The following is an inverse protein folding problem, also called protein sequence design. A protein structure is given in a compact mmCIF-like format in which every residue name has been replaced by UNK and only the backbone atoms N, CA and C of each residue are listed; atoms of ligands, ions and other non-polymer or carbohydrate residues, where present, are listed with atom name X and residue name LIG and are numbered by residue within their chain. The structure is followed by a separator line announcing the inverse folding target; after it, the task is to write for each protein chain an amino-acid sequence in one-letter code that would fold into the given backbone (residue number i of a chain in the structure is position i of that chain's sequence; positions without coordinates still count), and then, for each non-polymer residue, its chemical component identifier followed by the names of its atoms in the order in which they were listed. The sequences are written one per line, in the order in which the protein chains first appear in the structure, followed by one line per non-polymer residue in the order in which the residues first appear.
data_IF_104101690436
#
_entry.id   IF_104101690436
#
_cell.length_a   1.000
_cell.length_b   1.000
_cell.length_c   1.000
_cell.angle_alpha   90.00
_cell.angle_beta   90.00
_cell.angle_gamma   90.00
#
_symmetry.space_group_name_H-M   'P 1'
#
loop_
_entity.id
_entity.type
_entity.pdbx_description
1 polymer ?
#
# COMPACT_ATOMS: atom_id res chain seq x y z
N UNK A 1 -79.87 -45.57 2.76
CA UNK A 1 -79.35 -45.30 1.04
C UNK A 1 -78.61 -44.46 1.31
N UNK A 2 -77.47 -44.70 1.72
CA UNK A 2 -76.29 -45.10 0.74
C UNK A 2 -75.71 -43.37 -0.38
N UNK A 3 -74.55 -43.32 0.20
CA UNK A 3 -73.52 -43.73 -0.09
C UNK A 3 -72.36 -43.43 0.64
N UNK A 4 -71.16 -43.74 0.82
CA UNK A 4 -69.64 -43.05 0.97
C UNK A 4 -69.32 -42.66 -0.14
N UNK A 5 -68.49 -41.34 -0.37
CA UNK A 5 -67.29 -41.28 -0.99
C UNK A 5 -66.16 -40.69 -0.56
N UNK A 6 -64.65 -41.32 -0.21
CA UNK A 6 -63.69 -40.61 -0.15
C UNK A 6 -63.11 -39.77 -0.65
N UNK A 7 -62.54 -39.19 -0.07
CA UNK A 7 -61.88 -38.33 -0.47
C UNK A 7 -59.95 -38.07 0.26
N UNK A 8 -59.35 -38.73 -0.54
CA UNK A 8 -57.73 -39.22 -0.18
C UNK A 8 -57.42 -37.36 -0.09
N UNK A 9 -56.66 -36.80 1.18
CA UNK A 9 -55.92 -35.79 1.52
C UNK A 9 -54.51 -36.12 0.84
N UNK A 10 -54.20 -35.50 0.15
CA UNK A 10 -52.76 -35.67 -0.50
C UNK A 10 -52.13 -34.90 0.28
N UNK A 11 -50.96 -35.02 1.01
CA UNK A 11 -49.75 -34.35 1.82
C UNK A 11 -49.01 -33.76 0.77
N UNK A 12 -49.32 -32.75 0.17
CA UNK A 12 -48.29 -31.49 -0.37
C UNK A 12 -47.10 -31.02 0.89
N UNK A 13 -46.15 -31.74 1.19
CA UNK A 13 -45.05 -31.05 2.42
C UNK A 13 -44.27 -30.44 1.26
N UNK A 14 -44.88 -29.09 1.63
CA UNK A 14 -44.23 -27.59 0.71
C UNK A 14 -42.56 -27.70 1.79
N UNK A 15 -41.33 -28.09 0.52
CA UNK A 15 -40.24 -27.64 1.17
C UNK A 15 -40.15 -26.77 1.29
N UNK A 16 -39.69 -25.80 2.41
CA UNK A 16 -39.32 -24.35 2.89
C UNK A 16 -38.09 -24.48 2.60
N UNK A 17 -37.47 -23.67 1.58
CA UNK A 17 -36.28 -23.58 1.10
C UNK A 17 -36.34 -22.13 2.35
N UNK A 18 -35.17 -22.86 3.19
CA UNK A 18 -34.76 -21.52 3.92
C UNK A 18 -33.42 -21.42 3.29
N UNK A 19 -33.44 -19.90 2.63
CA UNK A 19 -32.60 -18.92 2.36
C UNK A 19 -31.37 -18.70 3.07
N UNK A 20 -30.53 -19.55 4.00
CA UNK A 20 -29.52 -19.21 4.81
C UNK A 20 -28.22 -18.25 3.83
N UNK A 21 -28.84 -16.87 4.32
CA UNK A 21 -28.22 -15.73 3.68
C UNK A 21 -26.82 -16.30 4.41
N UNK A 22 -26.19 -16.64 3.87
CA UNK A 22 -24.28 -16.60 4.22
C UNK A 22 -24.41 -14.70 4.92
N UNK A 23 -24.16 -14.75 6.09
CA UNK A 23 -23.78 -13.44 6.44
C UNK A 23 -22.41 -12.62 5.44
N UNK A 24 -22.37 -11.94 4.99
CA UNK A 24 -21.50 -11.02 4.41
C UNK A 24 -20.16 -11.10 4.73
N UNK A 25 -19.10 -11.14 4.50
CA UNK A 25 -17.86 -11.23 5.29
C UNK A 25 -17.47 -9.26 5.81
N UNK A 26 -17.83 -9.55 6.95
CA UNK A 26 -17.87 -8.18 7.74
C UNK A 26 -16.41 -7.67 7.05
N UNK A 27 -16.51 -6.21 6.13
CA UNK A 27 -15.29 -5.75 5.87
C UNK A 27 -14.05 -5.49 6.92
N UNK A 28 -13.09 -5.66 7.04
CA UNK A 28 -11.78 -5.50 7.84
C UNK A 28 -12.22 -3.88 8.58
N UNK A 29 -11.61 -4.60 9.71
CA UNK A 29 -11.91 -2.62 10.71
C UNK A 29 -11.26 -1.39 9.88
N UNK A 30 -12.01 -0.82 9.97
CA UNK A 30 -10.97 0.87 9.17
C UNK A 30 -9.66 1.33 9.38
N UNK A 31 -8.40 1.60 8.98
CA UNK A 31 -7.07 2.10 9.16
C UNK A 31 -7.68 2.93 10.76
N UNK A 32 -7.16 2.50 11.42
CA UNK A 32 -7.18 3.03 12.58
C UNK A 32 -5.89 4.57 12.83
N UNK A 33 -5.69 4.63 13.95
CA UNK A 33 -4.37 6.02 14.24
C UNK A 33 -3.53 5.22 14.23
N UNK A 34 -3.00 4.24 14.61
CA UNK A 34 -1.94 3.71 14.35
C UNK A 34 -1.51 3.07 13.28
N UNK A 35 -2.18 2.78 12.47
CA UNK A 35 -2.13 2.81 11.00
C UNK A 35 -0.96 3.93 10.23
N UNK A 36 -1.84 5.19 10.27
CA UNK A 36 -1.21 6.17 10.20
C UNK A 36 -0.36 6.81 11.32
N UNK A 37 0.57 6.30 11.82
CA UNK A 37 1.59 6.43 12.64
C UNK A 37 2.28 5.82 12.10
N UNK A 38 2.16 4.65 11.81
CA UNK A 38 2.89 3.46 11.36
C UNK A 38 3.31 3.80 10.28
N UNK A 39 2.67 4.33 9.44
CA UNK A 39 3.02 4.83 7.90
C UNK A 39 3.51 5.93 7.77
N UNK A 40 3.29 7.04 9.08
CA UNK A 40 4.47 8.61 8.93
C UNK A 40 5.64 7.84 9.68
N UNK A 41 6.12 6.95 10.48
CA UNK A 41 7.33 6.37 10.96
C UNK A 41 8.04 5.71 10.13
N UNK A 42 7.46 4.58 9.12
CA UNK A 42 7.59 3.70 8.23
C UNK A 42 9.13 4.70 7.25
N UNK A 43 7.36 6.08 6.48
CA UNK A 43 8.15 7.11 5.95
C UNK A 43 9.22 7.84 6.66
N UNK A 44 9.22 8.25 7.95
CA UNK A 44 10.39 9.04 8.27
C UNK A 44 11.73 7.81 8.17
N UNK A 45 11.65 6.73 8.93
CA UNK A 45 12.73 5.92 8.82
C UNK A 45 12.70 5.00 7.43
N UNK A 46 12.51 5.20 6.83
CA UNK A 46 12.73 5.10 5.23
C UNK A 46 14.18 5.93 4.60
N UNK A 47 13.54 7.51 4.93
CA UNK A 47 14.56 8.30 5.06
C UNK A 47 15.76 8.49 5.50
N UNK A 48 16.02 7.72 6.78
CA UNK A 48 17.30 6.80 7.65
C UNK A 48 18.12 6.15 7.24
N UNK A 49 17.37 5.26 6.39
CA UNK A 49 18.09 4.03 5.75
C UNK A 49 19.12 4.12 4.46
N UNK A 50 19.58 5.44 4.39
CA UNK A 50 21.11 5.70 3.63
C UNK A 50 22.15 5.69 4.52
N UNK A 51 23.07 4.46 3.97
CA UNK A 51 24.60 4.80 4.46
C UNK A 51 25.03 5.62 5.57
N UNK A 52 25.70 5.25 6.50
CA UNK A 52 26.25 5.90 7.17
C UNK A 52 27.86 6.15 6.68
N UNK A 53 28.05 7.24 5.82
CA UNK A 53 29.30 7.73 5.46
C UNK A 53 28.99 9.07 5.42
N UNK A 54 28.58 9.68 5.81
CA UNK A 54 28.93 11.44 6.11
C UNK A 54 28.02 11.74 7.33
N UNK A 55 27.79 11.28 8.57
CA UNK A 55 27.54 12.01 9.86
C UNK A 55 28.22 13.74 9.48
N UNK A 56 26.80 14.44 8.79
CA UNK A 56 27.08 16.03 9.22
C UNK A 56 25.92 15.76 9.94
N UNK A 57 25.86 16.70 11.45
CA UNK A 57 25.28 16.15 12.69
C UNK A 57 23.98 17.11 12.33
N UNK A 58 22.97 17.12 11.66
CA UNK A 58 21.55 18.09 11.24
C UNK A 58 20.84 18.25 12.41
N UNK A 59 20.92 17.66 13.55
CA UNK A 59 20.44 18.03 14.93
C UNK A 59 21.02 18.88 15.48
N UNK A 60 22.08 19.01 15.20
CA UNK A 60 22.58 20.10 15.80
C UNK A 60 22.64 21.36 15.11
N UNK A 61 22.52 21.55 13.88
CA UNK A 61 22.06 22.88 13.38
C UNK A 61 20.78 23.30 13.42
N UNK A 62 20.00 22.64 14.15
CA UNK A 62 18.77 22.94 14.58
C UNK A 62 18.49 23.86 15.84
N UNK A 63 19.95 23.75 17.19
CA UNK A 63 19.62 24.09 18.03
C UNK A 63 20.51 25.48 18.09
N UNK A 64 21.34 25.72 17.20
CA UNK A 64 22.26 26.97 17.54
C UNK A 64 21.56 28.18 16.33
N UNK A 65 20.15 27.94 15.98
CA UNK A 65 19.59 29.26 15.61
C UNK A 65 18.23 29.89 16.13
N UNK A 66 18.05 29.20 17.52
CA UNK A 66 17.10 29.54 17.99
C UNK A 66 17.51 31.20 19.28
N UNK A 67 16.88 32.24 18.65
CA UNK A 67 17.26 33.81 19.50
C UNK A 67 17.09 33.36 20.87
N UNK A 68 17.72 33.42 21.95
CA UNK A 68 17.05 33.36 23.03
C UNK A 68 16.60 34.62 23.45
N UNK A 69 15.50 34.89 23.40
CA UNK A 69 14.31 35.97 23.88
C UNK A 69 12.59 35.45 24.17
N UNK A 70 12.78 34.69 25.28
CA UNK A 70 11.99 34.26 25.51
C UNK A 70 10.92 34.95 26.10
N UNK A 71 9.88 35.67 26.18
CA UNK A 71 8.93 36.15 26.46
C UNK A 71 7.27 36.67 25.41
N UNK A 72 7.49 37.23 24.55
CA UNK A 72 7.11 38.44 23.56
C UNK A 72 6.90 37.20 22.61
N UNK A 73 8.20 35.98 22.08
CA UNK A 73 7.68 35.53 20.87
C UNK A 73 7.07 34.22 21.13
N UNK A 74 6.55 33.83 22.49
CA UNK A 74 5.29 33.18 22.80
C UNK A 74 4.20 33.18 22.31
N UNK A 75 3.65 34.58 22.49
CA UNK A 75 2.26 34.96 22.44
C UNK A 75 2.10 35.75 20.46
N UNK A 76 3.59 35.83 19.79
CA UNK A 76 3.41 36.25 18.38
C UNK A 76 3.23 34.79 17.93
N UNK A 77 3.96 33.59 18.30
CA UNK A 77 4.10 32.44 17.89
C UNK A 77 2.50 31.46 17.70
N UNK A 78 1.89 31.54 18.90
CA UNK A 78 0.48 31.61 19.08
C UNK A 78 -0.52 31.92 18.18
N UNK A 79 -0.13 32.99 17.85
CA UNK A 79 -1.49 34.05 17.24
C UNK A 79 -1.00 33.81 15.65
N UNK A 80 0.07 33.06 15.52
CA UNK A 80 0.61 32.74 13.94
C UNK A 80 -0.06 31.12 13.63
N UNK A 81 -0.09 30.53 14.84
CA UNK A 81 -0.87 29.26 14.70
C UNK A 81 -2.19 29.52 14.22
N UNK A 82 -2.66 30.58 15.16
CA UNK A 82 -4.10 30.33 14.90
C UNK A 82 -4.40 30.94 13.67
N UNK A 83 -3.75 31.80 13.13
CA UNK A 83 -3.96 32.51 11.95
C UNK A 83 -3.88 31.46 10.55
N UNK A 84 -2.80 30.22 11.26
CA UNK A 84 -2.46 29.30 10.18
C UNK A 84 -3.67 27.93 10.02
N UNK A 85 -4.58 28.03 11.07
CA UNK A 85 -5.60 27.31 11.53
C UNK A 85 -6.97 27.71 10.92
N UNK A 86 -6.97 29.09 10.79
CA UNK A 86 -8.28 30.01 10.20
C UNK A 86 -7.64 29.61 8.67
N UNK A 87 -6.72 29.84 8.17
CA UNK A 87 -6.46 29.75 6.44
C UNK A 87 -6.39 28.81 6.06
N UNK A 88 -6.19 27.07 7.03
CA UNK A 88 -6.26 26.23 6.43
C UNK A 88 -7.94 25.90 6.68
N UNK A 89 -8.55 25.78 7.43
CA UNK A 89 -9.73 25.67 7.75
C UNK A 89 -10.70 26.89 6.76
N UNK A 90 -10.85 27.65 6.26
CA UNK A 90 -10.74 28.63 5.25
C UNK A 90 -10.47 28.08 3.48
N UNK A 91 -9.99 27.07 3.79
CA UNK A 91 -8.81 26.46 2.20
C UNK A 91 -8.05 27.27 1.75
N UNK A 92 -7.77 28.67 2.13
CA UNK A 92 -6.96 29.60 1.63
C UNK A 92 -5.69 29.25 0.74
N UNK A 93 -5.12 30.18 -0.46
CA UNK A 93 -4.00 30.28 -0.87
C UNK A 93 -3.60 31.09 -0.16
N UNK A 94 -2.00 30.90 0.43
CA UNK A 94 -1.32 31.93 0.53
C UNK A 94 -0.04 32.32 -0.29
N UNK A 95 0.78 33.06 -0.52
CA UNK A 95 1.86 33.39 -0.93
C UNK A 95 3.30 33.58 -0.13
N UNK A 96 3.91 32.74 -0.28
CA UNK A 96 4.85 32.52 0.95
C UNK A 96 6.32 32.49 0.48
N UNK A 97 7.54 32.93 0.73
CA UNK A 97 9.24 32.85 0.37
C UNK A 97 9.71 31.99 0.96
N UNK A 98 10.27 31.35 -0.45
CA UNK A 98 11.16 30.02 -0.46
C UNK A 98 12.44 30.49 0.14
N UNK A 99 12.68 29.66 1.72
CA UNK A 99 13.80 30.72 2.69
C UNK A 99 15.13 29.53 2.32
N UNK A 100 14.64 28.24 1.90
CA UNK A 100 15.29 27.11 1.76
C UNK A 100 15.32 25.90 1.80
N UNK A 101 16.08 25.19 1.20
CA UNK A 101 15.63 23.32 1.17
C UNK A 101 16.09 22.72 1.88
N UNK A 102 15.92 21.14 1.90
CA UNK A 102 16.27 20.33 2.68
C UNK A 102 16.02 18.80 1.63
N UNK A 103 16.37 17.76 1.61
CA UNK A 103 16.41 16.18 0.69
C UNK A 103 15.89 16.52 0.10
N UNK A 104 13.91 16.42 1.25
CA UNK A 104 12.50 16.32 1.13
C UNK A 104 11.87 17.22 0.34
N UNK A 105 12.27 18.53 0.02
CA UNK A 105 11.90 20.02 -0.25
C UNK A 105 11.88 21.05 0.00
N UNK A 106 11.26 22.23 0.32
CA UNK A 106 11.41 23.55 0.37
C UNK A 106 11.13 23.65 1.71
N UNK A 107 11.50 25.13 2.33
CA UNK A 107 11.60 25.69 3.63
C UNK A 107 10.66 26.93 3.01
N UNK A 108 9.37 26.83 3.66
CA UNK A 108 8.98 28.38 3.55
C UNK A 108 8.61 28.91 4.86
N UNK A 109 8.91 30.60 5.11
CA UNK A 109 8.30 31.29 6.05
C UNK A 109 7.23 31.77 6.16
N UNK A 110 6.55 32.05 7.41
CA UNK A 110 5.29 32.69 7.22
C UNK A 110 4.69 32.85 8.83
N UNK A 111 5.01 34.00 8.97
CA UNK A 111 5.52 34.98 10.09
C UNK A 111 6.51 34.35 11.21
N UNK A 112 6.35 34.08 12.30
CA UNK A 112 7.13 33.10 13.14
C UNK A 112 7.22 31.67 12.40
N UNK A 113 6.26 31.43 12.01
CA UNK A 113 6.19 29.64 11.49
C UNK A 113 7.01 29.46 10.21
N UNK A 114 7.86 28.50 10.58
CA UNK A 114 8.26 27.62 9.31
C UNK A 114 7.47 26.57 8.33
N UNK A 115 7.45 26.32 6.91
CA UNK A 115 6.07 25.84 6.45
C UNK A 115 7.20 24.69 5.46
N UNK A 116 6.77 23.40 5.57
CA UNK A 116 7.39 22.51 4.42
C UNK A 116 6.59 22.11 3.35
N UNK A 117 7.44 22.43 1.89
CA UNK A 117 7.08 21.71 0.61
C UNK A 117 7.57 20.90 0.97
N UNK A 118 7.13 19.42 0.81
CA UNK A 118 7.65 18.39 -0.01
C UNK A 118 7.91 18.54 -1.75
N UNK A 119 8.82 17.74 -1.93
CA UNK A 119 8.68 18.19 -3.29
C UNK A 119 7.91 16.98 -4.21
N UNK A 120 7.36 16.12 -3.76
CA UNK A 120 5.98 15.76 -4.34
C UNK A 120 4.96 16.62 -4.82
N UNK A 121 5.14 17.33 -3.79
CA UNK A 121 3.44 18.80 -3.86
C UNK A 121 3.82 19.72 -4.63
N UNK A 122 5.37 20.05 -5.33
CA UNK A 122 5.95 20.77 -6.35
C UNK A 122 5.05 20.76 -7.53
N UNK A 123 4.89 21.79 -8.25
CA UNK A 123 3.99 21.77 -9.36
C UNK A 123 5.44 21.79 -10.66
N UNK A 124 5.59 20.73 -11.55
CA UNK A 124 6.37 20.75 -12.68
C UNK A 124 7.97 20.18 -11.71
N UNK A 125 8.45 19.61 -10.58
CA UNK A 125 9.06 19.40 -10.28
C UNK A 125 9.62 17.83 -11.38
N UNK A 126 10.27 18.32 -11.47
CA UNK A 126 10.96 16.09 -12.05
C UNK A 126 10.99 15.57 -11.65
N UNK A 127 11.29 14.47 -12.08
CA UNK A 127 11.23 13.16 -11.32
C UNK A 127 12.89 12.74 -11.84
N UNK A 128 13.95 13.66 -11.11
CA UNK A 128 15.28 13.56 -11.19
C UNK A 128 15.81 12.06 -10.24
N UNK A 129 16.67 10.69 -10.81
CA UNK A 129 16.97 10.08 -10.46
C UNK A 129 18.31 10.22 -9.77
N UNK A 130 18.93 11.46 -9.97
CA UNK A 130 20.06 11.85 -9.05
C UNK A 130 20.02 12.71 -7.85
N UNK A 131 20.23 12.32 -7.00
CA UNK A 131 20.22 13.50 -5.84
C UNK A 131 20.90 14.78 -5.99
N UNK A 132 22.26 14.73 -6.69
CA UNK A 132 22.61 16.09 -6.86
C UNK A 132 21.70 16.55 -7.69
N UNK A 133 20.65 16.59 -9.04
CA UNK A 133 20.08 17.22 -9.71
C UNK A 133 19.07 17.00 -8.98
N UNK A 134 18.47 16.74 -8.31
CA UNK A 134 17.47 17.41 -7.41
C UNK A 134 17.84 18.11 -6.58
N UNK A 135 18.91 18.54 -5.74
CA UNK A 135 19.44 19.33 -4.67
C UNK A 135 19.75 20.56 -5.74
N UNK A 136 19.91 20.72 -6.72
CA UNK A 136 19.87 21.92 -7.93
C UNK A 136 18.86 22.24 -8.23
N UNK A 137 17.84 21.22 -8.40
CA UNK A 137 16.15 22.08 -8.99
C UNK A 137 16.09 22.66 -7.54
N UNK A 138 15.85 22.46 -6.28
CA UNK A 138 15.46 22.73 -5.45
C UNK A 138 15.87 24.02 -4.44
N UNK A 139 17.52 24.43 -4.55
CA UNK A 139 18.42 25.34 -4.61
C UNK A 139 18.24 26.39 -5.64
N UNK A 140 17.81 25.77 -7.03
CA UNK A 140 17.04 26.89 -8.03
C UNK A 140 15.96 27.89 -7.74
N UNK A 141 15.16 27.16 -6.88
CA UNK A 141 13.63 27.68 -6.28
C UNK A 141 14.00 28.67 -5.22
N UNK A 142 14.93 28.64 -4.14
CA UNK A 142 14.78 29.35 -3.24
C UNK A 142 15.03 30.95 -3.75
N UNK A 143 14.49 31.79 -3.01
CA UNK A 143 14.26 32.94 -2.65
C UNK A 143 12.70 33.41 -3.81
N UNK A 144 12.36 32.65 -4.18
CA UNK A 144 10.79 32.47 -4.94
C UNK A 144 9.77 32.50 -4.28
N UNK A 145 8.91 33.72 -4.76
CA UNK A 145 7.61 33.36 -3.98
C UNK A 145 6.85 32.15 -4.59
N UNK A 146 6.45 31.27 -3.72
CA UNK A 146 5.23 30.04 -4.18
C UNK A 146 3.86 30.31 -3.62
N UNK A 147 2.74 30.11 -4.27
CA UNK A 147 1.50 30.23 -4.43
C UNK A 147 1.14 28.70 -3.26
N UNK A 148 0.94 28.78 -2.29
CA UNK A 148 0.55 27.57 -0.89
C UNK A 148 -0.46 27.54 -0.49
N UNK A 149 -0.44 26.13 0.00
CA UNK A 149 -2.07 25.84 0.30
C UNK A 149 -1.67 24.50 1.57
N UNK A 150 -2.47 24.90 2.65
CA UNK A 150 -1.70 24.16 3.37
C UNK A 150 -3.00 23.19 3.57
N UNK A 151 -1.44 21.76 3.81
CA UNK A 151 -2.48 20.10 3.58
C UNK A 151 -2.30 19.70 5.04
N UNK A 152 -1.33 19.88 6.09
CA UNK A 152 -1.17 19.33 7.32
C UNK A 152 -0.91 20.51 8.36
N UNK A 153 -1.46 20.76 9.64
CA UNK A 153 -0.97 21.65 10.25
C UNK A 153 -0.89 21.07 11.94
N UNK A 154 0.04 20.97 12.55
CA UNK A 154 0.19 19.70 13.83
C UNK A 154 0.87 21.10 14.78
N UNK A 155 0.60 21.65 15.52
CA UNK A 155 0.85 22.56 16.35
C UNK A 155 1.54 21.69 17.28
N UNK A 156 1.69 20.53 18.26
CA UNK A 156 2.19 19.70 19.06
C UNK A 156 3.53 19.83 18.81
N UNK A 157 3.34 19.09 17.34
CA UNK A 157 4.96 18.89 16.24
C UNK A 157 5.99 19.81 16.01
N UNK A 158 5.46 20.92 16.15
CA UNK A 158 5.81 22.50 15.09
C UNK A 158 5.65 22.31 13.83
N UNK A 159 4.47 21.12 13.02
CA UNK A 159 4.69 21.01 12.06
C UNK A 159 3.72 21.72 10.75
N UNK A 160 4.46 22.44 9.99
CA UNK A 160 2.98 23.28 9.33
C UNK A 160 3.50 22.28 7.81
N UNK A 161 2.74 21.68 7.20
CA UNK A 161 3.25 21.18 5.34
C UNK A 161 2.14 21.76 4.64
N UNK A 162 2.86 22.62 3.24
CA UNK A 162 1.94 22.82 2.79
C UNK A 162 2.51 22.43 1.33
N UNK A 163 1.48 22.86 -0.40
CA UNK A 163 1.24 22.10 -1.63
C UNK A 163 1.19 23.45 -2.37
N UNK A 164 2.28 23.58 -3.23
CA UNK A 164 1.92 24.28 -4.20
C UNK A 164 0.42 23.95 -5.15
N UNK A 165 0.30 21.93 -5.50
CA UNK A 165 -0.20 21.37 -6.52
C UNK A 165 -1.84 21.76 -5.90
N UNK A 166 -1.73 21.67 -4.59
CA UNK A 166 -3.48 21.96 -3.76
C UNK A 166 -3.80 23.34 -4.20
N UNK A 167 -2.93 24.49 -4.41
CA UNK A 167 -2.90 25.70 -4.33
C UNK A 167 -3.52 26.04 -5.88
N UNK A 168 -2.85 25.46 -6.95
CA UNK A 168 -3.76 25.17 -7.57
C UNK A 168 -5.04 25.00 -8.60
N UNK A 169 -5.66 24.03 -7.23
CA UNK A 169 -6.74 23.71 -7.72
C UNK A 169 -7.98 24.85 -7.03
N UNK A 170 -8.95 25.12 -7.70
CA UNK A 170 -10.06 26.12 -7.27
C UNK A 170 -10.63 26.20 -5.54
N UNK A 171 -10.64 27.49 -5.13
CA UNK A 171 -10.92 27.33 -3.71
C UNK A 171 -12.03 26.41 -3.83
N UNK A 172 -12.05 25.64 -2.96
CA UNK A 172 -13.91 25.07 -2.63
C UNK A 172 -13.74 23.38 -2.98
N UNK A 173 -12.84 23.53 -4.34
CA UNK A 173 -12.74 22.06 -4.85
C UNK A 173 -12.43 20.79 -3.86
N UNK A 174 -11.73 21.02 -3.39
CA UNK A 174 -10.88 20.19 -2.42
C UNK A 174 -12.00 19.69 -1.21
N UNK A 175 -12.73 20.76 -0.55
CA UNK A 175 -13.82 20.30 0.27
C UNK A 175 -14.51 19.71 -0.46
N UNK A 176 -15.42 19.72 -1.61
CA UNK A 176 -16.58 19.20 -2.20
C UNK A 176 -15.65 18.33 -2.37
N UNK A 177 -14.42 17.85 -3.23
CA UNK A 177 -13.85 15.94 -3.47
C UNK A 177 -14.30 15.17 -1.99
N UNK A 178 -13.08 15.92 -0.90
CA UNK A 178 -13.56 15.26 0.42
C UNK A 178 -14.74 14.81 1.03
N UNK A 179 -16.08 16.05 1.04
CA UNK A 179 -17.30 15.76 0.91
C UNK A 179 -18.07 14.94 0.16
N UNK A 180 -17.75 14.92 -1.08
CA UNK A 180 -18.23 14.04 -2.03
C UNK A 180 -17.97 12.08 -1.74
N UNK A 181 -16.64 12.16 -1.53
CA UNK A 181 -15.70 10.86 -1.50
C UNK A 181 -16.42 10.28 -0.08
N UNK A 182 -16.68 9.07 -0.75
CA UNK A 182 -16.98 7.89 0.59
C UNK A 182 -16.28 6.60 0.43
N UNK A 183 -15.98 6.07 2.04
CA UNK A 183 -15.55 4.93 1.84
C UNK A 183 -16.66 3.87 1.00
N UNK A 184 -15.60 2.88 -0.06
CA UNK A 184 -16.43 2.45 -1.35
C UNK A 184 -16.77 2.68 -2.64
N UNK A 185 -16.59 3.97 -2.66
CA UNK A 185 -16.33 4.41 -4.01
C UNK A 185 -14.97 4.31 -4.95
N UNK A 186 -15.07 4.14 -6.17
CA UNK A 186 -14.31 4.19 -7.34
C UNK A 186 -13.94 4.96 -7.82
N UNK A 187 -12.78 5.33 -7.86
CA UNK A 187 -12.38 6.92 -8.46
C UNK A 187 -11.34 6.67 -9.26
N UNK A 188 -10.96 7.90 -10.20
CA UNK A 188 -9.75 7.72 -10.67
C UNK A 188 -8.84 9.06 -10.22
N UNK A 189 -7.45 8.83 -10.24
CA UNK A 189 -6.49 9.36 -9.68
C UNK A 189 -5.39 9.46 -10.52
N UNK A 190 -4.11 10.62 -10.43
CA UNK A 190 -2.70 10.45 -10.87
C UNK A 190 -1.88 10.33 -10.21
N UNK A 191 -0.87 9.18 -10.51
CA UNK A 191 -0.11 8.66 -9.05
C UNK A 191 1.26 10.10 -8.81
N UNK A 192 1.49 10.21 -8.28
CA UNK A 192 2.02 11.96 -8.16
C UNK A 192 3.61 11.48 -7.29
N UNK A 193 3.67 10.42 -6.33
CA UNK A 193 4.90 10.02 -6.38
C UNK A 193 4.99 8.48 -5.72
N UNK A 194 5.77 7.37 -5.50
CA UNK A 194 6.09 6.35 -5.32
C UNK A 194 7.33 6.15 -4.06
N UNK A 195 6.81 5.60 -3.09
CA UNK A 195 7.78 5.31 -1.95
C UNK A 195 8.01 4.23 -1.60
N UNK A 196 8.56 3.70 -0.88
CA UNK A 196 8.98 2.10 -0.21
C UNK A 196 7.68 1.95 0.23
N UNK A 197 7.12 2.24 1.35
CA UNK A 197 6.04 1.85 2.16
C UNK A 197 4.55 2.02 1.03
N UNK A 198 4.24 3.00 -0.48
CA UNK A 198 2.88 3.15 -1.05
C UNK A 198 3.30 4.07 -2.20
N UNK A 199 2.17 4.28 -2.85
CA UNK A 199 2.24 5.45 -4.18
C UNK A 199 0.92 6.16 -3.19
N UNK A 200 1.24 7.35 -3.58
CA UNK A 200 0.63 8.80 -3.43
C UNK A 200 0.06 9.14 -5.09
N UNK A 201 -1.62 9.70 -5.14
CA UNK A 201 -2.30 9.40 -5.90
C UNK A 201 -3.10 10.88 -5.57
N UNK A 202 -3.33 11.76 -6.52
CA UNK A 202 -3.81 13.09 -6.83
C UNK A 202 -5.48 12.79 -7.49
N UNK A 203 -6.42 13.14 -6.74
CA UNK A 203 -7.82 13.02 -6.94
C UNK A 203 -7.97 14.11 -7.24
N UNK A 204 -7.38 15.20 -7.86
CA UNK A 204 -7.93 15.97 -8.20
C UNK A 204 -7.95 17.16 -7.34
N UNK A 205 -6.69 17.29 -6.55
CA UNK A 205 -6.51 18.38 -5.40
C UNK A 205 -6.94 17.36 -4.38
N UNK A 206 -7.17 16.25 -4.06
CA UNK A 206 -6.87 15.67 -2.80
C UNK A 206 -5.77 14.58 -2.75
N UNK A 207 -4.72 14.58 -1.96
CA UNK A 207 -3.33 13.58 -2.22
C UNK A 207 -4.17 12.04 -1.44
N UNK A 208 -4.28 11.16 -1.94
CA UNK A 208 -4.93 9.66 -1.41
C UNK A 208 -3.58 8.95 -1.08
N UNK A 209 -3.04 7.98 -0.37
CA UNK A 209 -2.12 7.10 -0.03
C UNK A 209 -2.88 5.91 -0.29
N UNK A 210 -2.11 4.80 -1.45
CA UNK A 210 -2.51 3.64 -1.11
C UNK A 210 -1.03 2.86 -0.64
N UNK A 211 -1.10 2.27 0.04
CA UNK A 211 -0.25 1.43 1.32
C UNK A 211 0.32 0.11 0.27
N UNK A 212 1.40 -0.21 0.52
CA UNK A 212 1.98 -0.97 -0.52
C UNK A 212 1.42 -2.54 -0.46
N UNK A 213 0.94 -2.64 0.78
CA UNK A 213 -0.20 -4.03 0.99
C UNK A 213 -1.17 -4.00 0.37
N UNK A 214 -1.82 -2.77 -0.20
CA UNK A 214 -3.12 -2.37 -0.65
C UNK A 214 -3.00 -2.20 -2.24
N UNK A 215 -1.78 -2.41 -2.98
CA UNK A 215 -1.46 -2.57 -4.32
C UNK A 215 -2.24 -3.77 -5.18
N UNK A 216 -1.34 -5.08 -4.51
CA UNK A 216 -2.11 -6.09 -5.70
C UNK A 216 -2.59 -7.42 -4.34
N UNK A 217 -3.04 -7.85 -4.47
CA UNK A 217 -3.06 -9.82 -3.37
C UNK A 217 -1.67 -10.09 -3.07
N UNK A 218 -0.75 -10.05 -3.79
CA UNK A 218 0.21 -10.74 -3.99
C UNK A 218 1.69 -10.06 -3.43
N UNK A 219 2.85 -10.84 -3.01
CA UNK A 219 3.60 -9.82 -2.56
C UNK A 219 4.17 -8.81 -3.16
N UNK A 220 4.38 -7.30 -3.10
CA UNK A 220 4.99 -6.42 -3.73
C UNK A 220 6.34 -6.18 -3.29
N UNK A 221 7.28 -5.86 -3.97
CA UNK A 221 8.37 -5.31 -2.89
C UNK A 221 8.67 -4.15 -3.11
N UNK A 222 8.18 -4.07 -3.91
CA UNK A 222 8.29 -2.09 -4.31
C UNK A 222 7.16 -1.65 -5.06
N UNK A 223 6.79 -0.57 -4.64
CA UNK A 223 5.82 -0.16 -5.04
C UNK A 223 5.96 0.60 -6.76
N UNK A 224 6.84 0.18 -7.29
CA UNK A 224 7.49 1.04 -8.90
C UNK A 224 7.24 -0.40 -9.61
N UNK A 225 7.05 -1.63 -8.50
CA UNK A 225 6.98 -3.20 -9.41
C UNK A 225 5.50 -3.24 -10.33
N UNK A 226 4.43 -2.39 -9.36
CA UNK A 226 3.08 -2.25 -9.92
C UNK A 226 2.61 -0.63 -10.69
N UNK A 227 3.93 0.36 -10.30
CA UNK A 227 2.90 1.59 -10.35
C UNK A 227 4.16 2.93 -11.24
N UNK A 228 3.60 3.41 -12.29
CA UNK A 228 4.62 4.19 -13.10
C UNK A 228 4.15 5.57 -12.17
N UNK A 229 4.91 6.84 -11.86
CA UNK A 229 4.54 8.18 -11.96
C UNK A 229 3.76 8.54 -13.00
N UNK A 230 3.02 9.81 -12.52
CA UNK A 230 2.29 10.18 -13.39
C UNK A 230 1.32 9.77 -14.16
N UNK A 231 0.96 8.01 -13.68
CA UNK A 231 0.05 7.41 -14.13
C UNK A 231 -1.14 7.36 -13.52
N UNK A 232 -1.91 7.53 -14.43
CA UNK A 232 -3.45 7.62 -14.40
C UNK A 232 -4.07 6.10 -14.17
N UNK A 233 -4.71 6.22 -12.46
CA UNK A 233 -5.23 4.61 -12.17
C UNK A 233 -6.46 4.97 -11.40
N UNK A 234 -7.51 3.62 -11.99
CA UNK A 234 -8.54 4.07 -10.87
C UNK A 234 -8.17 3.08 -9.44
N UNK A 235 -8.63 3.57 -8.76
CA UNK A 235 -8.71 3.55 -7.07
C UNK A 235 -10.37 3.12 -6.57
N UNK A 236 -10.13 2.31 -5.54
CA UNK A 236 -10.88 1.97 -4.29
C UNK A 236 -10.68 3.28 -3.21
N UNK A 237 -11.64 3.49 -2.76
CA UNK A 237 -11.78 4.51 -1.58
C UNK A 237 -12.52 3.86 -0.39
N UNK A 238 -10.97 3.67 0.62
CA UNK A 238 -11.05 2.37 2.13
C UNK A 238 -11.55 3.61 2.94
N UNK A 239 -10.70 4.55 2.94
CA UNK A 239 -11.69 5.80 4.59
C UNK A 239 -11.67 6.87 3.68
N UNK A 240 -11.62 7.87 4.46
CA UNK A 240 -11.28 9.50 4.26
C UNK A 240 -11.64 9.87 5.63
N UNK A 241 -10.82 10.75 5.94
CA UNK A 241 -10.25 11.68 6.74
C UNK A 241 -10.80 12.85 6.85
N UNK A 242 -11.89 13.50 6.90
CA UNK A 242 -11.76 14.94 6.55
C UNK A 242 -11.49 15.82 6.96
N UNK A 243 -11.01 15.68 8.41
CA UNK A 243 -10.25 16.90 8.96
C UNK A 243 -8.77 17.08 9.10
N UNK A 244 -7.86 15.46 8.28
CA UNK A 244 -6.91 15.52 8.45
C UNK A 244 -6.80 15.81 6.64
N UNK A 245 -7.69 15.36 5.64
CA UNK A 245 -8.06 15.87 4.39
C UNK A 245 -7.03 14.40 3.84
N UNK A 246 -6.81 13.23 4.65
CA UNK A 246 -6.26 12.25 3.96
C UNK A 246 -7.59 11.16 3.99
N UNK A 247 -6.95 10.51 2.69
CA UNK A 247 -7.63 9.54 1.89
C UNK A 247 -6.80 8.42 1.80
N UNK A 248 -7.63 7.23 2.53
CA UNK A 248 -6.87 5.57 2.04
C UNK A 248 -7.89 5.27 0.78
N UNK A 249 -6.64 4.61 -0.07
CA UNK A 249 -6.88 4.35 -1.34
C UNK A 249 -6.50 2.60 -1.51
N UNK A 250 -7.17 2.00 -2.03
CA UNK A 250 -6.49 0.36 -2.81
C UNK A 250 -6.77 0.18 -3.80
N UNK A 251 -6.00 -0.46 -4.73
CA UNK A 251 -5.99 -1.04 -6.19
C UNK A 251 -6.27 -2.57 -5.60
N UNK A 252 -5.80 -3.31 -4.72
CA UNK A 252 -6.37 -4.92 -4.67
C UNK A 252 -7.84 -5.20 -5.02
N UNK A 253 -8.41 -4.13 -4.05
CA UNK A 253 -9.98 -4.26 -3.94
C UNK A 253 -11.05 -4.37 -5.25
N UNK A 254 -10.10 -3.95 -6.23
CA UNK A 254 -10.46 -3.23 -7.57
C UNK A 254 -10.65 -4.45 -8.18
N UNK A 255 -10.38 -5.75 -7.68
CA UNK A 255 -10.11 -7.04 -8.09
C UNK A 255 -10.96 -8.10 -7.29
N UNK A 256 -11.50 -9.15 -7.44
CA UNK A 256 -11.89 -10.25 -6.05
C UNK A 256 -10.63 -10.75 -5.20
N UNK A 257 -10.81 -11.23 -4.72
CA UNK A 257 -9.85 -11.73 -3.75
C UNK A 257 -9.62 -12.85 -3.70
N UNK A 258 -8.48 -13.66 -4.27
CA UNK A 258 -8.68 -14.94 -4.78
C UNK A 258 -8.42 -15.88 -4.02
N UNK A 259 -8.23 -15.91 -2.88
CA UNK A 259 -8.58 -16.29 -1.36
C UNK A 259 -9.76 -16.91 -0.99
N UNK A 260 -10.98 -15.95 -1.42
CA UNK A 260 -12.19 -16.04 -1.13
C UNK A 260 -13.16 -16.98 -1.87
N UNK A 261 -12.18 -17.53 -3.29
CA UNK A 261 -13.23 -18.55 -3.76
C UNK A 261 -12.19 -19.39 -3.92
N UNK A 262 -10.73 -19.57 -3.61
CA UNK A 262 -10.05 -20.80 -3.57
C UNK A 262 -9.97 -22.41 -4.00
N UNK A 263 -11.04 -22.42 -2.47
CA UNK A 263 -11.49 -23.66 -2.54
C UNK A 263 -12.74 -24.08 -3.15
N UNK A 264 -13.46 -23.31 -4.43
CA UNK A 264 -14.18 -23.37 -4.91
C UNK A 264 -13.51 -23.91 -6.31
N UNK A 265 -12.28 -22.93 -6.81
CA UNK A 265 -11.12 -23.35 -7.99
C UNK A 265 -10.22 -24.39 -7.84
N UNK A 266 -9.88 -25.03 -6.71
CA UNK A 266 -8.96 -25.97 -6.68
C UNK A 266 -9.58 -26.97 -5.61
N UNK A 267 -8.85 -28.34 -5.56
CA UNK A 267 -9.14 -29.18 -5.01
C UNK A 267 -8.15 -29.65 -4.53
N UNK A 268 -8.00 -30.16 -3.00
CA UNK A 268 -7.05 -31.39 -2.69
C UNK A 268 -6.49 -32.61 -3.89
N UNK A 269 -5.65 -32.85 -3.82
CA UNK A 269 -4.94 -33.33 -5.31
C UNK A 269 -4.86 -32.87 -6.15
N UNK A 270 -5.17 -32.17 -6.59
CA UNK A 270 -4.97 -31.63 -8.04
C UNK A 270 -3.42 -31.12 -8.50
N UNK A 271 -3.07 -31.36 -9.67
CA UNK A 271 -2.08 -30.92 -10.25
C UNK A 271 -1.86 -29.00 -10.53
N UNK A 272 -1.09 -28.32 -9.77
CA UNK A 272 -1.24 -26.84 -10.26
C UNK A 272 0.16 -26.39 -10.78
N UNK A 273 0.10 -25.80 -11.67
CA UNK A 273 1.38 -24.94 -12.31
C UNK A 273 1.62 -23.81 -11.05
N UNK A 274 2.94 -23.68 -11.60
CA UNK A 274 3.21 -22.09 -10.34
C UNK A 274 4.58 -22.03 -10.67
N UNK A 275 5.04 -20.98 -10.11
CA UNK A 275 6.61 -20.27 -9.88
C UNK A 275 7.14 -20.20 -8.45
N UNK A 276 8.14 -20.92 -8.37
CA UNK A 276 8.58 -20.68 -6.98
C UNK A 276 9.30 -18.76 -7.06
N UNK A 277 8.30 -18.38 -5.78
CA UNK A 277 8.68 -16.91 -5.57
C UNK A 277 9.88 -16.57 -4.28
N UNK A 278 10.05 -17.70 -3.64
CA UNK A 278 11.05 -17.49 -2.49
C UNK A 278 11.38 -18.81 -1.84
N UNK A 279 12.63 -19.09 -1.35
CA UNK A 279 12.77 -20.09 -0.98
C UNK A 279 13.87 -19.92 0.41
N UNK A 280 13.14 -20.29 1.76
CA UNK A 280 13.85 -20.53 3.31
C UNK A 280 13.67 -21.99 3.47
N UNK A 281 14.64 -21.92 4.64
CA UNK A 281 14.77 -23.07 5.24
C UNK A 281 13.71 -23.98 5.47
N UNK A 282 12.55 -24.12 6.03
CA UNK A 282 11.34 -24.63 6.31
C UNK A 282 10.31 -25.05 4.54
N UNK A 283 11.45 -24.96 3.86
CA UNK A 283 10.41 -24.56 2.55
C UNK A 283 10.86 -23.70 1.22
N UNK A 284 9.42 -23.44 0.27
CA UNK A 284 9.73 -23.27 -0.68
C UNK A 284 8.47 -22.15 -1.09
N UNK A 285 7.67 -21.38 -1.74
CA UNK A 285 6.77 -20.61 -1.59
C UNK A 285 6.54 -20.67 -3.00
N UNK A 286 5.43 -20.95 -3.57
CA UNK A 286 4.82 -20.90 -5.34
C UNK A 286 3.67 -19.98 -5.30
N UNK A 287 4.27 -19.32 -6.39
CA UNK A 287 2.77 -18.82 -6.76
C UNK A 287 2.17 -19.28 -8.07
N UNK A 288 1.18 -19.82 -7.57
CA UNK A 288 0.00 -20.48 -8.08
C UNK A 288 -0.74 -19.62 -9.66
N UNK A 289 -1.28 -18.13 -9.22
CA UNK A 289 -1.61 -17.27 -9.38
C UNK A 289 -1.54 -16.26 -8.87
N UNK A 290 -1.71 -14.86 -9.61
CA UNK A 290 -1.39 -13.74 -9.05
C UNK A 290 -2.38 -13.23 -7.49
N UNK A 291 -1.55 -13.29 -6.56
CA UNK A 291 -2.18 -12.73 -5.14
C UNK A 291 -2.35 -14.28 -4.36
N UNK A 292 -1.89 -15.78 -5.11
CA UNK A 292 -2.05 -16.99 -4.60
C UNK A 292 -0.71 -18.12 -4.48
N UNK A 293 -0.44 -17.25 -3.54
CA UNK A 293 0.59 -18.53 -2.93
C UNK A 293 0.56 -19.47 -2.51
N UNK A 294 1.50 -20.86 -2.91
CA UNK A 294 1.13 -22.00 -1.78
C UNK A 294 2.81 -21.88 -1.35
N UNK A 295 2.55 -22.86 0.36
CA UNK A 295 3.54 -23.45 0.49
C UNK A 295 4.02 -24.93 0.77
N UNK A 296 5.79 -25.02 -0.56
CA UNK A 296 5.85 -26.29 0.23
C UNK A 296 6.67 -26.85 1.12
N UNK A 297 6.76 -27.31 1.78
CA UNK A 297 7.01 -27.83 3.12
C UNK A 297 8.53 -28.52 2.67
N UNK A 298 9.30 -27.87 3.86
CA UNK A 298 10.51 -29.26 2.98
C UNK A 298 10.45 -30.37 2.96
N UNK A 299 9.65 -31.18 3.62
CA UNK A 299 9.14 -32.34 3.67
C UNK A 299 8.94 -32.89 2.24
N UNK A 300 8.19 -31.97 1.53
CA UNK A 300 7.55 -32.14 0.09
C UNK A 300 8.01 -31.59 -1.07
N UNK A 301 8.84 -31.41 -0.99
CA UNK A 301 9.97 -30.66 -1.99
C UNK A 301 10.68 -31.56 -2.63
N UNK A 302 11.05 -33.02 -2.51
CA UNK A 302 11.68 -34.38 -2.98
C UNK A 302 11.72 -35.71 -1.86
N UNK A 303 12.10 -36.04 -2.52
CA UNK A 303 11.82 -37.61 -2.07
C UNK A 303 13.64 -37.70 -1.55
N UNK A 304 14.10 -38.06 -0.07
CA UNK A 304 15.12 -38.01 0.02
C UNK A 304 15.78 -36.70 1.12
N UNK A 305 16.94 -37.08 1.47
CA UNK A 305 17.47 -36.26 2.27
C UNK A 305 18.47 -35.30 1.41
N UNK A 306 18.31 -34.12 1.98
CA UNK A 306 19.14 -32.57 1.00
C UNK A 306 19.23 -31.57 2.57
N UNK A 307 20.35 -31.10 2.17
CA UNK A 307 20.86 -30.00 3.46
C UNK A 307 19.78 -28.94 3.58
N UNK A 308 19.23 -28.34 2.00
CA UNK A 308 18.66 -27.00 2.14
C UNK A 308 17.91 -27.46 0.96
N UNK A 309 16.57 -26.55 1.05
CA UNK A 309 15.65 -26.04 0.11
C UNK A 309 16.28 -25.93 -1.43
N UNK A 310 16.94 -24.87 -1.40
CA UNK A 310 17.61 -23.77 -2.33
C UNK A 310 18.21 -25.13 -3.32
N UNK A 311 18.92 -26.58 -2.65
CA UNK A 311 19.49 -27.23 -3.25
C UNK A 311 18.40 -28.51 -4.88
N UNK A 312 16.97 -28.15 -4.29
CA UNK A 312 15.83 -28.72 -4.67
C UNK A 312 14.99 -28.00 -5.89
N UNK A 313 15.20 -26.75 -5.75
CA UNK A 313 14.16 -25.57 -6.35
C UNK A 313 14.96 -24.12 -6.15
N UNK A 314 14.93 -23.22 -7.11
CA UNK A 314 15.23 -21.81 -7.29
C UNK A 314 14.10 -20.97 -7.77
N UNK A 315 14.30 -20.00 -7.03
CA UNK A 315 13.23 -18.67 -7.47
C UNK A 315 13.80 -18.66 -8.73
N UNK A 316 11.99 -18.37 -9.59
CA UNK A 316 11.84 -18.52 -10.58
C UNK A 316 11.84 -19.69 -11.51
N UNK A 317 11.73 -20.30 -10.86
CA UNK A 317 11.64 -21.85 -11.43
C UNK A 317 9.76 -22.00 -11.68
N UNK A 318 9.28 -22.57 -13.03
CA UNK A 318 8.31 -23.82 -13.36
C UNK A 318 8.35 -24.53 -12.87
N UNK A 319 7.47 -25.02 -12.01
CA UNK A 319 6.86 -26.13 -11.02
C UNK A 319 5.59 -26.33 -11.51
N UNK A 320 5.57 -27.86 -11.70
CA UNK A 320 4.25 -28.24 -11.32
C UNK A 320 3.95 -29.13 -9.73
N UNK A 321 2.83 -28.80 -8.85
CA UNK A 321 2.80 -29.02 -7.07
C UNK A 321 1.73 -29.85 -7.55
N UNK A 322 1.04 -31.21 -6.74
CA UNK A 322 0.04 -31.15 -6.03
C UNK A 322 -0.59 -30.13 -4.91
N UNK A 323 -1.78 -29.97 -5.07
CA UNK A 323 -2.45 -29.94 -3.83
C UNK A 323 -2.98 -30.56 -2.84
N UNK A 324 -2.13 -30.24 -1.51
CA UNK A 324 -2.28 -31.15 -0.68
C UNK A 324 -3.57 -30.63 0.65
N UNK A 325 -3.71 -29.15 0.55
CA UNK A 325 -4.55 -28.76 1.62
C UNK A 325 -5.19 -27.11 1.05
N UNK A 326 -6.10 -26.67 1.77
CA UNK A 326 -6.98 -25.50 1.00
C UNK A 326 -7.52 -24.88 2.01
N UNK A 327 -6.82 -23.31 2.34
CA UNK A 327 -7.65 -23.14 3.51
C UNK A 327 -7.69 -21.90 3.25
N UNK A 328 -9.26 -21.23 3.10
CA UNK A 328 -9.09 -19.38 2.33
C UNK A 328 -9.33 -18.70 3.39
N UNK A 329 -9.92 -18.94 4.47
CA UNK A 329 -10.06 -18.52 5.39
C UNK A 329 -8.53 -17.93 6.25
N UNK A 330 -7.27 -18.69 6.74
CA UNK A 330 -6.00 -18.50 6.97
C UNK A 330 -5.59 -17.98 6.07
N UNK A 331 -5.58 -18.26 4.32
CA UNK A 331 -5.26 -17.22 3.28
C UNK A 331 -3.67 -18.71 3.42
N UNK A 332 -3.88 -19.88 3.52
CA UNK A 332 -3.12 -21.52 3.32
C UNK A 332 -3.25 -21.96 2.13
N UNK A 333 -2.46 -22.17 1.28
CA UNK A 333 -2.08 -23.22 0.27
C UNK A 333 -1.11 -24.84 0.43
N UNK A 334 -1.29 -25.80 1.11
CA UNK A 334 0.26 -26.25 1.13
C UNK A 334 0.02 -27.37 -0.23
N UNK A 335 1.72 -27.45 -0.64
CA UNK A 335 1.80 -27.95 -1.83
C UNK A 335 2.52 -28.78 -2.06
N UNK A 336 2.74 -29.95 -3.27
CA UNK A 336 3.86 -30.81 -3.09
C UNK A 336 4.33 -31.00 -4.03
N UNK A 337 5.78 -31.28 -3.93
CA UNK A 337 6.58 -31.60 -5.42
C UNK A 337 6.71 -33.12 -5.47
N UNK A 338 6.62 -33.71 -4.41
CA UNK A 338 6.44 -35.36 -4.22
C UNK A 338 5.63 -36.11 -5.61
N UNK A 339 6.04 -37.18 -6.43
CA UNK A 339 5.30 -37.96 -6.67
C UNK A 339 4.09 -38.49 -5.87
N UNK A 340 3.23 -38.23 -6.52
CA UNK A 340 1.95 -39.33 -5.56
C UNK A 340 1.98 -40.85 -5.92
N UNK A 341 1.59 -42.35 -5.28
CA UNK A 341 1.74 -43.32 -5.54
C UNK A 341 0.67 -43.65 -7.04
N UNK A 342 -0.47 -42.13 -7.46
CA UNK A 342 -0.93 -42.19 -8.68
C UNK A 342 -0.26 -41.91 -9.98
N UNK A 343 1.21 -41.26 -9.74
CA UNK A 343 1.49 -40.61 -11.35
C UNK A 343 2.67 -41.14 -12.18
N UNK A 344 2.25 -42.75 -12.12
CA UNK A 344 3.18 -43.15 -12.77
C UNK A 344 2.98 -43.24 -14.68
N UNK A 345 2.24 -42.30 -15.35
CA UNK A 345 1.73 -41.59 -16.40
C UNK A 345 2.85 -40.79 -17.27
N UNK A 346 3.86 -39.77 -16.74
CA UNK A 346 4.86 -39.02 -17.22
C UNK A 346 6.22 -39.72 -17.68
N UNK A 347 6.68 -39.79 -18.74
CA UNK A 347 7.70 -39.86 -19.13
C UNK A 347 8.76 -38.94 -18.54
N UNK A 348 9.82 -39.59 -17.66
CA UNK A 348 10.80 -39.18 -17.03
C UNK A 348 11.58 -38.06 -18.11
N UNK A 349 12.41 -36.87 -17.82
CA UNK A 349 12.73 -35.55 -18.53
C UNK A 349 14.29 -36.25 -18.84
N UNK A 350 14.63 -36.69 -20.21
CA UNK A 350 15.96 -37.86 -19.87
C UNK A 350 17.87 -36.14 -19.76
N UNK A 351 16.83 -35.34 -19.40
CA UNK A 351 17.40 -34.26 -18.81
C UNK A 351 18.61 -34.23 -17.78
N UNK A 352 17.99 -35.14 -16.47
CA UNK A 352 18.26 -35.43 -15.21
C UNK A 352 19.13 -36.19 -14.86
N UNK A 353 19.60 -37.00 -16.01
CA UNK A 353 20.55 -38.12 -15.33
C UNK A 353 21.89 -38.02 -16.19
N UNK A 354 22.59 -36.89 -15.51
CA UNK A 354 24.00 -36.95 -15.30
C UNK A 354 24.43 -36.36 -14.39
N UNK A 355 25.45 -36.55 -13.13
CA UNK A 355 26.32 -35.55 -12.66
C UNK A 355 26.76 -36.62 -11.22
N UNK A 356 26.48 -37.63 -11.07
CA UNK A 356 27.38 -38.30 -10.24
C UNK A 356 27.95 -39.61 -11.05
N UNK A 357 29.36 -39.34 -11.41
CA UNK A 357 30.49 -39.74 -11.49
C UNK A 357 31.83 -39.91 -11.29
N UNK A 358 32.33 -40.16 -10.14
CA UNK A 358 33.18 -40.37 -10.01
C UNK A 358 34.91 -39.24 -9.92
N UNK A 359 35.28 -38.84 -9.34
CA UNK A 359 36.46 -39.22 -9.07
C UNK A 359 37.20 -38.35 -7.56
#
# INVERSE_FOLDING_TARGET
MDRMNGTHAGNSVRKQHLDMQRPEPTPPPPPDESYWAALLREGESAFSRVSPTENHDWEQDYTELLPQQADSATHQTWNDWEIARQTHAADRVVDLPVVGYNRGGLLVEWNSLRGFVPASQLVDFPSLPDGAARRAELAARVGMTLSLRIIELDQDQNRLILSERAAQVGAGQRANILERLRRGDICSGRVTNLCDFGAFVDLGGVEGLIHISELSWGRVGHPRDVLTRNETVRVYVMDVQREHGRVALSLKRLQPDPWATVEQRYTVGQIVEGVITNVVDFGAFARVEEGLEGLIHVSELAEGNFLHPRNVVREGERIRARVLNIDGQSRRLGLSLRRGEGDMTTPADPRRTNGYGGY
#
